data_IF_154701779554
#
_entry.id   IF_154701779554
#
_cell.length_a   1.000
_cell.length_b   1.000
_cell.length_c   1.000
_cell.angle_alpha   90.00
_cell.angle_beta   90.00
_cell.angle_gamma   90.00
#
_symmetry.space_group_name_H-M   'P 1'
#
loop_
_entity.id
_entity.type
_entity.pdbx_description
1 polymer ?
#
# COMPACT_ATOMS: atom_id res chain seq x y z
N UNK A 1 8.42 -15.60 28.18
CA UNK A 1 8.41 -14.29 27.05
C UNK A 1 8.77 -14.67 25.36
N UNK A 2 9.75 -15.44 25.28
CA UNK A 2 10.47 -16.04 23.99
C UNK A 2 9.24 -16.46 23.20
N UNK A 3 8.66 -17.93 23.75
CA UNK A 3 7.49 -18.67 23.55
C UNK A 3 5.86 -17.53 22.50
N UNK A 4 5.90 -17.11 23.82
CA UNK A 4 4.63 -15.73 23.39
C UNK A 4 5.05 -15.06 22.26
N UNK A 5 6.16 -14.42 22.09
CA UNK A 5 7.04 -13.79 20.86
C UNK A 5 6.97 -14.45 19.48
N UNK A 6 6.82 -15.86 19.57
CA UNK A 6 7.24 -16.57 18.60
C UNK A 6 5.92 -16.87 17.91
N UNK A 7 4.70 -17.68 18.94
CA UNK A 7 3.49 -17.15 19.09
C UNK A 7 2.74 -16.25 18.49
N UNK A 8 2.87 -15.32 18.79
CA UNK A 8 2.49 -13.78 17.73
C UNK A 8 2.89 -13.54 16.97
N UNK A 9 3.97 -13.44 16.45
CA UNK A 9 4.57 -13.57 15.08
C UNK A 9 4.13 -14.84 13.86
N UNK A 10 3.33 -15.91 14.42
CA UNK A 10 3.08 -17.12 13.78
C UNK A 10 1.71 -16.76 13.78
N UNK A 11 0.94 -16.09 14.93
CA UNK A 11 -0.20 -15.88 15.02
C UNK A 11 -0.70 -14.60 13.71
N UNK A 12 0.21 -13.57 13.59
CA UNK A 12 -0.21 -12.84 12.62
C UNK A 12 0.25 -13.07 11.30
N UNK A 13 1.36 -14.12 11.21
CA UNK A 13 0.87 -14.74 9.52
C UNK A 13 -0.14 -16.29 9.47
N UNK A 14 -0.69 -16.05 9.87
CA UNK A 14 -1.97 -17.00 10.11
C UNK A 14 -2.95 -16.23 9.75
N UNK A 15 -3.40 -15.23 10.08
CA UNK A 15 -4.23 -14.28 10.09
C UNK A 15 -4.26 -13.60 8.47
N UNK A 16 -3.05 -13.55 8.31
CA UNK A 16 -2.99 -12.80 6.60
C UNK A 16 -3.59 -13.68 5.61
N UNK A 17 -3.60 -14.99 5.98
CA UNK A 17 -3.75 -15.62 4.84
C UNK A 17 -5.39 -16.66 5.20
N UNK A 18 -6.16 -15.86 6.40
CA UNK A 18 -7.46 -16.09 6.46
C UNK A 18 -8.59 -16.17 5.76
N UNK A 19 -9.19 -16.57 5.32
CA UNK A 19 -10.19 -15.78 3.95
C UNK A 19 -11.51 -15.71 4.46
N UNK A 20 -11.61 -15.96 5.47
CA UNK A 20 -12.79 -15.41 6.40
C UNK A 20 -12.53 -14.36 7.81
N UNK A 21 -13.89 -13.71 7.78
CA UNK A 21 -13.64 -13.10 9.19
C UNK A 21 -14.30 -13.87 10.52
N UNK A 22 -15.20 -14.77 10.46
CA UNK A 22 -14.91 -15.89 11.49
C UNK A 22 -14.52 -17.02 11.39
N UNK A 23 -12.93 -16.96 10.66
CA UNK A 23 -11.96 -17.51 11.10
C UNK A 23 -10.71 -16.75 11.99
N UNK A 24 -10.89 -15.29 11.13
CA UNK A 24 -10.05 -14.26 12.08
C UNK A 24 -10.40 -14.32 13.33
N UNK A 25 -11.51 -13.92 13.99
CA UNK A 25 -12.47 -13.88 14.97
C UNK A 25 -11.52 -15.28 15.72
N UNK A 26 -12.00 -16.29 14.95
CA UNK A 26 -11.56 -17.62 16.11
C UNK A 26 -10.34 -17.39 16.40
N UNK A 27 -9.24 -16.80 15.55
CA UNK A 27 -8.14 -16.84 15.27
C UNK A 27 -7.67 -15.72 16.58
N UNK A 28 -7.73 -14.88 16.87
CA UNK A 28 -7.92 -13.89 17.78
C UNK A 28 -8.84 -14.38 19.17
N UNK A 29 -9.62 -15.15 19.13
CA UNK A 29 -9.98 -16.07 20.46
C UNK A 29 -9.22 -17.16 20.89
N UNK A 30 -8.24 -17.36 20.25
CA UNK A 30 -7.26 -18.51 20.47
C UNK A 30 -6.22 -17.75 22.05
N UNK A 31 -6.08 -16.19 21.36
CA UNK A 31 -5.18 -15.37 21.67
C UNK A 31 -5.57 -14.45 22.94
N UNK A 32 -7.10 -14.68 23.63
CA UNK A 32 -7.63 -14.37 24.99
C UNK A 32 -7.06 -14.46 25.77
N UNK A 33 -6.81 -13.80 26.87
CA UNK A 33 -6.03 -13.97 27.96
C UNK A 33 -7.55 -13.78 28.88
N UNK A 34 -7.18 -14.35 30.06
CA UNK A 34 -8.37 -14.24 30.91
C UNK A 34 -8.90 -12.68 31.48
N UNK A 35 -8.28 -11.66 31.37
CA UNK A 35 -8.42 -10.68 31.71
C UNK A 35 -9.22 -10.17 30.47
N UNK A 36 -9.98 -10.69 29.37
CA UNK A 36 -10.71 -10.29 27.84
C UNK A 36 -9.69 -9.13 27.51
N UNK A 37 -8.00 -9.34 26.67
CA UNK A 37 -7.37 -8.83 26.43
C UNK A 37 -6.49 -9.98 25.52
N UNK A 38 -6.40 -9.34 24.65
CA UNK A 38 -4.98 -10.41 23.59
C UNK A 38 -3.86 -10.48 24.64
N UNK A 39 -3.51 -12.06 25.15
CA UNK A 39 -2.49 -12.46 25.46
C UNK A 39 -1.41 -10.98 26.11
N UNK A 40 -1.52 -10.32 27.27
CA UNK A 40 -0.10 -9.96 27.12
C UNK A 40 1.40 -10.51 28.10
N UNK A 41 2.32 -10.69 28.14
CA UNK A 41 3.20 -11.24 29.25
C UNK A 41 3.33 -10.08 30.25
N UNK A 42 3.32 -9.93 31.42
CA UNK A 42 3.20 -8.80 32.24
C UNK A 42 4.84 -8.67 32.20
N UNK A 43 4.94 -7.34 32.01
CA UNK A 43 5.99 -6.45 31.59
C UNK A 43 7.11 -6.29 32.81
N UNK A 44 6.46 -6.12 34.15
CA UNK A 44 6.81 -5.52 35.54
C UNK A 44 7.43 -6.06 35.71
N UNK A 45 8.08 -7.67 35.67
CA UNK A 45 8.77 -8.68 36.05
C UNK A 45 10.41 -8.32 35.52
N UNK A 46 9.84 -8.18 34.28
CA UNK A 46 11.09 -8.08 33.05
C UNK A 46 11.81 -6.58 33.78
N UNK A 47 11.18 -5.53 33.35
CA UNK A 47 11.43 -4.04 33.69
C UNK A 47 12.52 -4.06 34.72
N UNK A 48 11.70 -4.83 36.04
CA UNK A 48 12.45 -5.00 37.20
C UNK A 48 13.67 -5.44 37.45
N UNK A 49 14.10 -7.06 36.62
CA UNK A 49 15.15 -7.70 36.84
C UNK A 49 16.14 -6.80 35.71
N UNK A 50 15.72 -5.90 34.46
CA UNK A 50 16.66 -5.04 34.03
C UNK A 50 17.01 -4.15 34.26
N UNK A 51 16.66 -3.41 35.29
CA UNK A 51 17.12 -2.49 35.76
C UNK A 51 17.90 -2.76 37.06
N UNK A 52 17.60 -3.85 37.59
CA UNK A 52 18.43 -4.16 38.33
C UNK A 52 19.74 -5.28 38.18
N UNK A 53 19.56 -5.23 36.56
CA UNK A 53 20.93 -6.00 36.38
C UNK A 53 21.08 -4.93 35.48
N UNK A 54 21.57 -3.54 35.67
CA UNK A 54 22.08 -2.35 35.00
C UNK A 54 22.27 -1.77 36.43
N UNK A 55 21.83 -2.22 37.52
CA UNK A 55 22.25 -1.25 38.64
C UNK A 55 23.66 -2.19 39.12
N UNK A 56 23.15 -3.64 38.68
CA UNK A 56 24.67 -4.57 38.99
C UNK A 56 25.46 -4.58 38.47
N UNK A 57 25.51 -3.92 36.82
CA UNK A 57 26.41 -3.77 35.87
C UNK A 57 27.56 -2.28 36.03
N UNK A 58 26.53 -1.56 36.58
CA UNK A 58 27.36 0.03 36.80
C UNK A 58 28.41 -0.53 38.45
N UNK A 59 27.86 -1.31 39.05
CA UNK A 59 28.31 -1.64 40.60
C UNK A 59 29.73 -2.02 40.46
N UNK A 60 29.41 -3.41 39.74
CA UNK A 60 30.95 -4.25 39.50
C UNK A 60 31.62 -3.44 38.68
N UNK A 61 31.11 -2.79 37.34
CA UNK A 61 32.05 -1.68 36.56
C UNK A 61 33.23 -0.84 37.53
N UNK A 62 32.30 -0.12 38.11
CA UNK A 62 33.46 1.08 39.66
C UNK A 62 34.48 -0.68 40.40
N UNK A 63 33.49 -1.83 40.35
CA UNK A 63 34.92 -2.76 41.24
C UNK A 63 35.74 -3.07 40.39
N UNK A 64 36.15 -2.65 39.66
CA UNK A 64 37.09 -3.47 37.75
C UNK A 64 36.59 -4.54 37.76
N UNK A 65 35.22 -5.66 37.85
CA UNK A 65 35.05 -6.87 37.34
C UNK A 65 34.53 -6.35 35.89
N UNK A 66 35.30 -5.94 34.93
CA UNK A 66 34.09 -5.39 33.98
C UNK A 66 34.07 -6.81 32.89
N UNK A 67 34.14 -8.00 32.78
CA UNK A 67 33.93 -9.08 32.67
C UNK A 67 32.66 -9.88 32.94
N UNK A 68 31.85 -9.53 34.54
CA UNK A 68 30.81 -9.42 35.11
C UNK A 68 29.78 -8.06 34.81
N UNK A 69 30.47 -7.35 34.65
CA UNK A 69 29.72 -5.89 34.40
C UNK A 69 29.01 -6.18 32.95
N UNK A 70 29.54 -6.96 32.15
CA UNK A 70 29.53 -6.81 30.76
C UNK A 70 27.67 -7.97 30.77
N UNK A 71 28.38 -9.18 31.28
CA UNK A 71 27.28 -10.42 31.54
C UNK A 71 25.77 -9.55 32.19
N UNK A 72 25.97 -9.14 33.17
CA UNK A 72 24.86 -8.06 33.87
C UNK A 72 24.23 -6.67 32.80
N UNK A 73 25.17 -6.22 31.82
CA UNK A 73 24.29 -5.90 30.91
C UNK A 73 23.51 -6.22 30.17
N UNK A 74 24.13 -7.54 29.44
CA UNK A 74 23.05 -8.96 28.97
C UNK A 74 21.73 -8.92 29.35
N UNK A 75 21.96 -9.30 30.51
CA UNK A 75 21.15 -9.47 30.97
C UNK A 75 19.55 -8.38 31.28
N UNK A 76 20.30 -7.43 31.33
CA UNK A 76 19.51 -6.34 31.14
C UNK A 76 18.82 -5.86 29.63
N UNK A 77 19.57 -6.07 28.67
CA UNK A 77 18.82 -6.18 27.14
C UNK A 77 18.12 -6.93 27.13
N UNK A 78 18.46 -8.73 27.48
CA UNK A 78 17.60 -9.36 27.55
C UNK A 78 16.02 -9.62 28.20
N UNK A 79 16.52 -9.08 29.32
CA UNK A 79 15.01 -8.82 30.30
C UNK A 79 14.19 -7.55 29.60
N UNK A 80 14.92 -6.41 29.33
CA UNK A 80 14.28 -4.86 28.54
C UNK A 80 13.80 -4.95 27.26
N UNK A 81 14.57 -6.07 26.49
CA UNK A 81 14.46 -6.41 24.98
C UNK A 81 13.05 -6.87 24.74
N UNK A 82 13.11 -8.39 24.85
CA UNK A 82 11.76 -9.24 25.14
C UNK A 82 10.44 -8.85 25.35
N UNK A 83 10.17 -7.75 26.42
CA UNK A 83 8.82 -7.65 26.47
C UNK A 83 8.62 -6.60 25.28
N UNK A 84 9.24 -5.78 25.18
CA UNK A 84 9.03 -4.91 23.72
C UNK A 84 8.88 -5.71 22.45
N UNK A 85 9.87 -6.65 22.13
CA UNK A 85 9.54 -7.26 20.71
C UNK A 85 8.78 -7.91 21.61
N UNK A 86 7.97 -8.64 22.73
CA UNK A 86 6.42 -9.37 22.49
C UNK A 86 5.35 -8.05 22.39
N UNK A 87 5.37 -6.75 22.70
CA UNK A 87 4.45 -5.64 22.74
C UNK A 87 4.55 -5.12 21.61
N UNK A 88 5.35 -5.18 20.60
CA UNK A 88 5.65 -5.10 19.28
C UNK A 88 5.30 -6.44 18.46
N UNK A 89 5.33 -7.60 18.61
CA UNK A 89 4.53 -8.64 17.78
C UNK A 89 3.34 -8.99 18.24
N UNK A 90 2.58 -8.35 19.36
CA UNK A 90 0.94 -8.72 19.92
C UNK A 90 0.11 -6.81 18.83
N UNK A 91 1.14 -6.01 18.75
CA UNK A 91 0.56 -4.79 18.02
C UNK A 91 0.17 -5.14 16.62
N UNK A 92 1.66 -5.87 15.71
CA UNK A 92 1.59 -6.32 14.94
C UNK A 92 0.24 -7.40 14.64
N UNK A 93 0.48 -8.13 15.13
CA UNK A 93 -0.98 -9.03 15.38
C UNK A 93 -2.17 -8.46 15.18
N UNK A 94 -2.52 -7.53 15.94
CA UNK A 94 -4.12 -6.88 15.72
C UNK A 94 -3.37 -6.29 14.73
N UNK A 95 -2.63 -4.90 14.58
CA UNK A 95 -2.98 -4.50 13.16
C UNK A 95 -2.89 -4.81 11.39
N UNK A 96 -2.14 -6.15 11.81
CA UNK A 96 -2.49 -7.64 10.43
C UNK A 96 -4.13 -8.06 10.78
N UNK A 97 -4.84 -8.52 11.76
CA UNK A 97 -6.29 -9.11 11.88
C UNK A 97 -6.87 -8.35 11.81
N UNK A 98 -7.02 -6.60 11.75
CA UNK A 98 -7.91 -5.10 10.81
C UNK A 98 -7.48 -5.15 10.07
N UNK A 99 -6.68 -5.31 9.08
CA UNK A 99 -5.99 -5.32 7.87
C UNK A 99 -6.72 -6.27 6.95
N UNK A 100 -6.79 -7.54 7.56
CA UNK A 100 -7.36 -8.50 6.70
C UNK A 100 -8.45 -8.49 6.79
N UNK A 101 -9.18 -8.08 7.99
CA UNK A 101 -11.07 -8.57 8.00
C UNK A 101 -11.58 -7.03 7.00
N UNK A 102 -10.55 -5.49 7.22
CA UNK A 102 -11.11 -5.05 5.81
C UNK A 102 -10.82 -5.11 4.58
N UNK A 103 -9.69 -6.05 4.25
CA UNK A 103 -9.55 -6.76 2.87
C UNK A 103 -10.24 -7.45 2.26
N UNK A 104 -10.94 -8.33 3.19
CA UNK A 104 -11.75 -9.48 3.56
C UNK A 104 -13.46 -8.41 2.97
N UNK A 105 -13.82 -7.49 3.67
CA UNK A 105 -14.38 -6.42 3.49
C UNK A 105 -14.68 -6.08 1.80
N UNK A 106 -13.73 -5.80 1.34
CA UNK A 106 -13.68 -5.49 -0.22
C UNK A 106 -13.38 -6.39 -1.10
N UNK A 107 -13.65 -7.62 -0.91
CA UNK A 107 -13.00 -8.92 -1.67
C UNK A 107 -11.51 -8.63 -1.73
N UNK A 108 -10.51 -7.84 -0.71
CA UNK A 108 -9.15 -8.08 -1.54
C UNK A 108 -8.36 -9.06 -0.78
N UNK A 109 -7.52 -9.92 -1.52
CA UNK A 109 -6.69 -11.13 -1.17
C UNK A 109 -5.74 -10.61 -1.57
N UNK A 110 -4.40 -11.14 -0.55
CA UNK A 110 -3.17 -10.77 -0.38
C UNK A 110 -2.72 -12.33 -1.65
N UNK A 111 -1.73 -12.19 -2.90
CA UNK A 111 -1.44 -13.21 -3.41
C UNK A 111 -0.20 -13.32 -3.84
N UNK A 112 0.44 -14.34 -3.80
CA UNK A 112 1.89 -14.66 -4.15
C UNK A 112 1.74 -14.87 -5.45
N UNK A 113 3.06 -14.17 -6.55
CA UNK A 113 3.31 -14.59 -7.77
C UNK A 113 4.83 -14.21 -7.64
N UNK A 114 5.42 -14.51 -8.74
CA UNK A 114 7.32 -14.02 -9.12
C UNK A 114 7.32 -12.38 -9.49
N UNK A 115 7.06 -11.86 -8.55
CA UNK A 115 7.37 -10.40 -8.10
C UNK A 115 8.51 -10.20 -9.74
N UNK A 116 9.40 -11.00 -9.78
CA UNK A 116 10.02 -10.01 -11.22
C UNK A 116 9.36 -10.24 -12.45
N UNK A 117 8.48 -11.86 -12.41
CA UNK A 117 8.51 -12.10 -13.97
C UNK A 117 6.80 -10.80 -14.12
N UNK A 118 6.19 -10.57 -12.90
CA UNK A 118 5.11 -9.49 -12.64
C UNK A 118 5.64 -8.18 -13.45
N UNK A 119 7.14 -7.67 -12.89
CA UNK A 119 7.14 -6.71 -12.39
C UNK A 119 7.82 -6.35 -14.66
N UNK A 120 8.64 -7.70 -15.05
CA UNK A 120 8.67 -7.26 -16.24
C UNK A 120 7.53 -7.31 -17.17
N UNK A 121 6.47 -8.02 -16.83
CA UNK A 121 5.34 -7.76 -17.87
C UNK A 121 4.88 -6.41 -17.35
N UNK A 122 4.60 -5.92 -16.75
CA UNK A 122 4.23 -4.93 -16.24
C UNK A 122 5.33 -3.36 -16.71
N UNK A 123 6.37 -3.90 -17.08
CA UNK A 123 6.76 -2.56 -17.60
C UNK A 123 6.69 -2.22 -19.06
N UNK A 124 6.62 -2.91 -19.97
CA UNK A 124 6.10 -2.98 -20.85
C UNK A 124 5.24 -2.31 -21.33
N UNK A 125 3.85 -2.25 -20.10
CA UNK A 125 3.05 -1.31 -20.46
C UNK A 125 3.03 -0.21 -19.68
N UNK A 126 3.39 0.02 -18.51
CA UNK A 126 3.53 1.17 -17.93
C UNK A 126 4.72 1.98 -17.51
N UNK A 127 5.25 3.12 -18.04
CA UNK A 127 6.55 3.75 -17.43
C UNK A 127 6.73 3.59 -16.01
N UNK A 128 5.76 3.51 -15.22
CA UNK A 128 6.56 3.97 -14.00
C UNK A 128 7.33 2.66 -13.20
N UNK A 129 7.54 1.14 -13.92
CA UNK A 129 8.40 0.71 -13.69
C UNK A 129 9.48 0.55 -14.27
N UNK A 130 9.87 1.74 -15.08
CA UNK A 130 11.27 2.04 -15.46
C UNK A 130 12.01 2.60 -14.75
N UNK A 131 12.44 2.63 -13.48
CA UNK A 131 13.07 2.62 -12.12
C UNK A 131 14.06 2.13 -11.85
N UNK A 132 15.18 2.60 -11.18
CA UNK A 132 15.95 2.09 -11.11
C UNK A 132 17.45 1.16 -12.01
N UNK A 133 18.49 0.70 -11.12
CA UNK A 133 19.40 0.24 -11.61
C UNK A 133 19.28 -1.43 -11.96
N UNK A 134 18.85 -1.92 -10.58
CA UNK A 134 19.01 -3.01 -10.30
C UNK A 134 17.79 -3.65 -9.49
N UNK A 135 17.47 -4.55 -9.13
CA UNK A 135 16.68 -5.34 -8.24
C UNK A 135 15.12 -5.27 -8.33
N UNK A 136 14.54 -4.42 -9.69
CA UNK A 136 13.22 -4.72 -9.39
C UNK A 136 12.37 -5.38 -9.06
N UNK A 137 11.47 -5.43 -8.75
CA UNK A 137 10.47 -6.48 -8.61
C UNK A 137 9.01 -6.35 -7.75
N UNK A 138 8.20 -6.49 -7.96
CA UNK A 138 6.96 -6.68 -7.13
C UNK A 138 6.82 -7.58 -5.87
N UNK A 139 6.80 -6.60 -4.74
CA UNK A 139 7.15 -7.40 -3.84
C UNK A 139 6.09 -7.63 -2.43
N UNK A 140 4.76 -7.10 -2.85
CA UNK A 140 3.63 -7.23 -2.37
C UNK A 140 2.65 -6.82 -3.19
N UNK A 141 1.57 -7.87 -3.42
CA UNK A 141 0.26 -7.87 -4.76
C UNK A 141 -0.96 -7.75 -3.77
N UNK A 142 -1.87 -7.40 -4.11
CA UNK A 142 -3.39 -7.72 -3.50
C UNK A 142 -4.49 -7.30 -4.59
N UNK A 143 -5.07 -8.53 -4.64
CA UNK A 143 -5.98 -8.67 -6.03
C UNK A 143 -7.80 -8.22 -5.66
N UNK A 144 -8.17 -8.13 -6.26
CA UNK A 144 -9.16 -8.31 -6.33
C UNK A 144 -9.98 -7.28 -7.47
N UNK A 145 -11.46 -7.22 -7.21
CA UNK A 145 -12.53 -6.30 -7.88
C UNK A 145 -12.90 -5.30 -7.32
N UNK A 146 -13.41 -4.06 -8.12
CA UNK A 146 -13.93 -2.88 -8.32
C UNK A 146 -15.06 -2.58 -9.20
N UNK A 147 -16.44 -1.75 -8.93
CA UNK A 147 -17.60 -1.82 -9.65
C UNK A 147 -17.61 -0.26 -10.04
N UNK A 148 -17.75 0.21 -11.09
CA UNK A 148 -18.09 1.57 -11.36
C UNK A 148 -19.32 1.96 -10.98
N UNK A 149 -20.31 3.14 -11.49
CA UNK A 149 -21.37 4.17 -11.00
C UNK A 149 -22.07 2.85 -11.93
N UNK A 150 -22.34 2.41 -13.02
CA UNK A 150 -22.80 2.08 -13.59
C UNK A 150 -23.19 0.05 -13.21
N UNK A 151 -22.04 -0.59 -11.99
CA UNK A 151 -22.37 -1.57 -11.85
C UNK A 151 -21.39 -2.77 -12.72
N UNK A 152 -20.85 -2.36 -13.51
CA UNK A 152 -19.95 -3.41 -13.83
C UNK A 152 -19.04 -3.73 -13.49
N UNK A 153 -18.09 -4.64 -13.35
CA UNK A 153 -17.02 -5.21 -12.28
C UNK A 153 -15.36 -5.07 -12.76
N UNK A 154 -14.72 -4.59 -12.25
CA UNK A 154 -13.70 -4.67 -12.96
C UNK A 154 -12.31 -4.79 -11.67
N UNK A 155 -11.29 -5.19 -12.53
CA UNK A 155 -9.92 -6.54 -12.16
C UNK A 155 -9.28 -5.10 -11.05
N UNK A 156 -8.62 -5.03 -10.00
CA UNK A 156 -7.29 -4.04 -9.17
C UNK A 156 -6.63 -5.20 -8.61
N UNK A 157 -5.14 -4.52 -8.72
CA UNK A 157 -3.99 -5.25 -8.49
C UNK A 157 -3.55 -4.41 -7.67
N UNK A 158 -3.33 -3.87 -6.25
CA UNK A 158 -2.74 -3.51 -5.15
C UNK A 158 -1.46 -4.08 -5.05
N UNK A 159 -0.76 -3.24 -5.34
CA UNK A 159 1.36 -3.41 -5.57
C UNK A 159 2.00 -2.83 -4.57
N UNK A 160 3.19 -2.83 -4.25
CA UNK A 160 4.02 -2.57 -3.76
C UNK A 160 5.56 -3.17 -4.56
N UNK A 161 6.22 -2.26 -5.48
CA UNK A 161 7.37 -2.12 -6.46
C UNK A 161 8.60 -1.96 -5.61
N UNK A 162 9.69 -2.76 -5.29
CA UNK A 162 10.70 -2.08 -5.32
C UNK A 162 11.87 -2.18 -6.37
N UNK A 163 12.98 -0.86 -6.14
CA UNK A 163 14.45 -1.11 -6.62
C UNK A 163 15.45 -0.63 -6.27
N UNK A 164 16.61 -0.60 -6.70
CA UNK A 164 17.47 -0.45 -5.72
C UNK A 164 18.34 0.36 -7.05
N UNK A 165 18.70 1.81 -6.80
CA UNK A 165 19.66 2.60 -7.34
C UNK A 165 21.05 2.76 -6.67
N UNK A 166 22.12 2.32 -7.89
CA UNK A 166 23.42 2.51 -7.54
C UNK A 166 24.30 3.58 -7.53
N UNK A 167 25.03 4.21 -6.87
CA UNK A 167 25.82 5.11 -6.77
C UNK A 167 27.59 4.89 -7.19
N UNK A 168 28.03 5.29 -7.83
CA UNK A 168 29.55 4.88 -7.57
C UNK A 168 30.08 6.26 -7.26
N UNK A 169 31.19 6.30 -5.97
CA UNK A 169 31.43 7.60 -5.90
C UNK A 169 33.26 7.20 -5.68
N UNK A 170 34.19 7.96 -6.67
CA UNK A 170 35.50 7.57 -6.56
C UNK A 170 36.07 8.45 -5.21
N UNK A 171 36.76 8.55 -4.71
CA UNK A 171 37.62 9.64 -3.70
C UNK A 171 38.74 9.14 -3.01
N UNK A 172 40.06 10.61 -4.27
CA UNK A 172 40.96 10.47 -4.34
C UNK A 172 41.65 10.59 -2.72
N UNK A 173 42.32 9.63 -2.02
CA UNK A 173 42.98 10.23 -0.57
C UNK A 173 44.10 11.24 -0.65
N UNK A 174 44.53 11.84 0.38
CA UNK A 174 45.83 12.79 0.40
C UNK A 174 46.81 12.03 0.40
N UNK A 175 47.54 10.41 -0.02
CA UNK A 175 48.28 9.85 -0.71
C UNK A 175 48.46 9.41 -1.77
N UNK A 176 47.40 10.06 -2.44
CA UNK A 176 47.23 9.81 -3.71
C UNK A 176 46.42 8.38 -4.54
N UNK A 177 45.92 7.80 -3.15
CA UNK A 177 45.35 6.52 -3.45
C UNK A 177 43.72 6.58 -3.75
N UNK A 178 43.20 6.05 -4.72
CA UNK A 178 41.81 6.15 -5.15
C UNK A 178 41.02 5.39 -4.36
N UNK A 179 39.71 5.08 -3.66
CA UNK A 179 39.14 4.67 -2.97
C UNK A 179 37.69 4.62 -3.81
N UNK A 180 37.25 3.49 -4.35
CA UNK A 180 36.04 3.45 -4.96
C UNK A 180 35.07 2.91 -4.00
N UNK A 181 33.94 3.65 -3.97
CA UNK A 181 32.73 3.89 -2.89
C UNK A 181 31.20 2.72 -4.03
N UNK A 182 30.78 1.70 -3.92
CA UNK A 182 29.82 2.17 -4.14
C UNK A 182 28.30 1.42 -3.38
N UNK A 183 27.37 2.73 -3.45
CA UNK A 183 26.62 2.50 -2.24
C UNK A 183 24.73 2.08 -3.11
N UNK A 184 24.18 1.09 -2.35
CA UNK A 184 23.41 1.20 -3.46
C UNK A 184 21.97 1.58 -2.22
N UNK A 185 20.66 1.90 -2.60
CA UNK A 185 19.99 2.35 -1.62
C UNK A 185 18.55 1.98 -2.46
N UNK A 186 18.04 1.01 -1.44
CA UNK A 186 16.46 0.34 -2.14
C UNK A 186 15.23 1.22 -1.66
N UNK A 187 14.28 1.49 -2.60
CA UNK A 187 13.61 2.48 -2.82
C UNK A 187 12.37 1.65 -3.18
N UNK A 188 11.31 2.59 -2.82
CA UNK A 188 9.61 1.76 -2.65
C UNK A 188 8.69 2.92 -3.14
N UNK A 189 7.89 2.14 -4.44
CA UNK A 189 6.88 2.36 -4.82
C UNK A 189 5.86 2.16 -4.63
N UNK A 190 4.37 2.95 -4.84
CA UNK A 190 2.77 2.16 -3.79
C UNK A 190 1.81 2.39 -5.25
N UNK A 191 1.05 1.61 -5.38
CA UNK A 191 0.20 1.77 -7.05
C UNK A 191 -1.21 0.78 -6.95
N UNK A 192 -1.74 0.76 -7.89
CA UNK A 192 -2.88 0.03 -8.14
C UNK A 192 -2.74 0.06 -9.78
N UNK A 193 -2.46 -1.18 -10.41
CA UNK A 193 -2.80 -1.82 -11.57
C UNK A 193 -4.22 -1.96 -11.80
N UNK A 194 -5.00 -1.24 -12.84
CA UNK A 194 -6.49 -1.56 -12.86
C UNK A 194 -7.00 -2.15 -14.20
N UNK A 195 -7.97 -2.92 -14.93
CA UNK A 195 -8.74 -2.58 -15.62
C UNK A 195 -9.63 -1.55 -15.60
N UNK A 196 -10.15 -0.98 -16.98
CA UNK A 196 -11.18 -0.24 -17.40
C UNK A 196 -11.92 -0.76 -18.55
N UNK A 197 -13.22 -0.54 -18.44
CA UNK A 197 -14.49 -0.46 -19.27
C UNK A 197 -15.10 0.40 -19.58
N UNK A 198 -15.36 1.27 -20.55
CA UNK A 198 -14.38 1.14 -21.24
C UNK A 198 -13.04 1.78 -21.66
N UNK A 199 -12.52 1.30 -22.28
CA UNK A 199 -10.55 1.87 -22.47
C UNK A 199 -10.73 3.15 -22.81
N UNK A 200 -9.78 3.98 -21.60
CA UNK A 200 -9.27 5.41 -22.02
C UNK A 200 -7.38 5.78 -22.61
N UNK A 201 -7.19 6.55 -22.84
CA UNK A 201 -5.97 6.87 -23.21
C UNK A 201 -5.48 8.64 -22.21
N UNK A 202 -5.29 7.98 -21.54
CA UNK A 202 -4.87 9.28 -20.18
C UNK A 202 -3.07 9.21 -19.23
N UNK A 203 -2.13 10.33 -19.24
CA UNK A 203 -1.61 10.39 -18.73
C UNK A 203 -1.39 11.39 -17.43
N UNK A 204 -1.71 11.30 -16.25
CA UNK A 204 -1.61 12.99 -15.26
C UNK A 204 -0.25 12.24 -14.98
N UNK A 205 0.14 13.01 -14.34
CA UNK A 205 1.66 12.73 -13.24
C UNK A 205 2.70 14.24 -12.81
N UNK A 206 3.08 14.16 -11.75
CA UNK A 206 3.43 14.76 -10.50
C UNK A 206 4.40 14.74 -10.71
N UNK A 207 5.61 13.33 -11.09
CA UNK A 207 6.80 13.51 -11.28
C UNK A 207 7.38 13.57 -12.42
N UNK A 208 6.48 12.81 -13.11
CA UNK A 208 7.73 12.59 -14.51
C UNK A 208 6.83 13.50 -15.86
N UNK A 209 7.38 13.80 -16.85
CA UNK A 209 6.45 14.59 -18.12
C UNK A 209 5.75 13.16 -18.58
N UNK A 210 4.47 13.31 -18.78
CA UNK A 210 3.86 12.75 -19.20
C UNK A 210 4.24 11.86 -20.89
N UNK A 211 4.49 10.62 -20.49
CA UNK A 211 4.90 9.72 -22.43
C UNK A 211 3.54 9.69 -23.35
N UNK A 212 2.97 10.65 -23.83
CA UNK A 212 1.76 10.78 -24.52
C UNK A 212 1.82 11.37 -25.98
N UNK A 213 0.97 11.00 -26.72
CA UNK A 213 1.54 11.91 -28.15
C UNK A 213 0.69 13.45 -28.03
N UNK A 214 0.08 13.60 -27.13
CA UNK A 214 -0.36 15.39 -26.90
C UNK A 214 -0.47 15.73 -25.43
N UNK A 215 0.47 17.00 -25.21
CA UNK A 215 0.52 17.41 -23.81
C UNK A 215 -0.85 18.36 -23.89
N UNK A 216 -1.58 18.00 -22.18
CA UNK A 216 -2.86 19.33 -22.41
C UNK A 216 -2.50 19.96 -21.00
N UNK A 217 -3.28 21.11 -20.59
CA UNK A 217 -3.64 21.81 -19.54
C UNK A 217 -4.89 22.55 -19.58
N UNK A 218 -5.31 22.37 -18.46
CA UNK A 218 -7.13 22.52 -17.64
C UNK A 218 -6.31 23.92 -17.27
N UNK A 219 -7.81 24.45 -17.01
CA UNK A 219 -8.14 25.94 -16.46
C UNK A 219 -8.08 26.24 -15.07
N UNK A 220 -7.54 24.85 -14.04
CA UNK A 220 -7.51 24.85 -12.85
C UNK A 220 -5.67 25.02 -12.40
N UNK A 221 -5.43 26.04 -11.75
CA UNK A 221 -4.35 26.50 -11.25
C UNK A 221 -4.15 25.61 -10.43
N UNK A 222 -4.98 25.51 -9.56
CA UNK A 222 -4.12 24.24 -8.75
C UNK A 222 -3.75 22.80 -9.47
N UNK A 223 -4.59 22.27 -10.14
CA UNK A 223 -4.20 21.06 -11.03
C UNK A 223 -2.82 21.53 -11.46
N UNK A 224 -3.40 22.36 -12.14
CA UNK A 224 -1.78 22.66 -13.56
C UNK A 224 -0.55 23.12 -12.80
N UNK A 225 -0.45 23.54 -11.41
CA UNK A 225 0.50 24.00 -10.83
C UNK A 225 1.41 22.39 -9.99
N UNK A 226 0.62 21.16 -9.70
CA UNK A 226 0.93 20.07 -9.59
C UNK A 226 0.94 19.09 -10.15
N UNK A 227 0.18 18.95 -11.38
CA UNK A 227 0.24 17.83 -12.74
C UNK A 227 0.32 18.47 -13.63
N UNK A 228 1.02 17.30 -14.52
CA UNK A 228 1.03 17.33 -15.93
C UNK A 228 0.29 16.54 -16.97
N UNK A 229 -0.34 16.73 -18.25
CA UNK A 229 -1.27 15.51 -18.50
C UNK A 229 -0.67 15.43 -19.55
N UNK A 230 -0.88 14.63 -20.54
CA UNK A 230 -0.88 14.00 -21.86
C UNK A 230 -2.16 13.08 -21.95
N UNK A 231 -2.40 13.11 -23.15
CA UNK A 231 -3.41 11.72 -23.95
C UNK A 231 -3.34 11.84 -25.45
N UNK A 232 -4.27 11.07 -25.88
CA UNK A 232 -3.80 10.43 -27.65
C UNK A 232 -4.42 11.86 -28.45
N UNK A 233 -5.36 12.66 -28.02
CA UNK A 233 -5.77 13.79 -28.81
C UNK A 233 -6.16 15.17 -27.74
N UNK A 234 -5.92 15.97 -28.50
CA UNK A 234 -6.31 17.16 -28.03
C UNK A 234 -8.21 17.30 -27.66
N UNK A 235 -8.67 17.10 -28.30
CA UNK A 235 -10.45 16.14 -28.46
C UNK A 235 -10.23 15.78 -27.25
N UNK A 236 -9.77 14.21 -27.04
CA UNK A 236 -9.76 13.49 -26.11
C UNK A 236 -9.84 13.89 -24.44
N UNK A 237 -8.35 14.43 -24.41
CA UNK A 237 -8.24 15.44 -23.35
C UNK A 237 -9.43 16.07 -22.79
N UNK A 238 -9.91 17.50 -23.55
CA UNK A 238 -10.97 18.43 -23.48
C UNK A 238 -12.09 17.62 -23.22
N UNK A 239 -12.50 16.33 -23.65
CA UNK A 239 -13.50 15.94 -22.93
C UNK A 239 -13.27 15.02 -22.04
N UNK A 240 -12.28 14.56 -21.58
CA UNK A 240 -12.21 13.60 -20.31
C UNK A 240 -12.14 14.53 -19.15
N UNK A 241 -11.10 15.67 -19.34
CA UNK A 241 -10.89 16.10 -18.18
C UNK A 241 -11.61 17.40 -18.06
N UNK A 242 -13.02 16.77 -17.97
CA UNK A 242 -14.30 18.36 -17.56
C UNK A 242 -13.71 18.70 -16.40
N UNK A 243 -14.84 19.86 -15.84
CA UNK A 243 -14.22 20.57 -14.42
C UNK A 243 -14.44 19.43 -13.26
N UNK A 244 -15.62 18.54 -13.36
CA UNK A 244 -16.28 16.96 -12.34
C UNK A 244 -14.98 16.72 -12.37
N UNK A 245 -14.27 16.17 -13.04
CA UNK A 245 -13.22 14.88 -12.85
C UNK A 245 -11.77 15.88 -12.51
N UNK A 246 -11.46 17.31 -13.12
CA UNK A 246 -10.13 17.72 -12.47
C UNK A 246 -10.49 18.12 -10.96
N UNK A 247 -11.63 18.25 -10.54
CA UNK A 247 -11.93 18.74 -9.31
C UNK A 247 -11.60 17.31 -8.44
N UNK A 248 -12.27 16.41 -8.95
CA UNK A 248 -12.27 15.26 -8.40
C UNK A 248 -10.43 13.99 -8.34
N UNK A 249 -9.82 14.79 -8.97
CA UNK A 249 -8.34 14.49 -9.02
C UNK A 249 -7.82 15.83 -7.93
N UNK A 250 -7.93 16.59 -7.81
CA UNK A 250 -7.39 17.50 -7.31
C UNK A 250 -7.66 17.05 -5.24
N UNK A 251 -9.20 16.54 -5.30
CA UNK A 251 -9.76 16.11 -3.81
C UNK A 251 -8.84 14.92 -3.58
N UNK A 252 -9.00 14.01 -4.35
CA UNK A 252 -7.96 12.68 -4.40
C UNK A 252 -6.77 13.08 -4.24
N UNK A 253 -5.61 13.28 -5.04
CA UNK A 253 -4.74 14.24 -4.99
C UNK A 253 -3.82 14.02 -3.47
N UNK A 254 -5.10 15.17 -2.84
CA UNK A 254 -4.71 15.83 -1.61
C UNK A 254 -4.09 14.51 -0.47
N UNK A 255 -4.70 13.49 -0.44
CA UNK A 255 -4.62 12.08 -0.18
C UNK A 255 -3.26 11.46 -0.56
N UNK A 256 -2.34 11.83 -1.65
CA UNK A 256 -1.40 11.22 -1.87
C UNK A 256 -0.17 11.95 -1.94
N UNK A 257 0.87 11.50 -1.77
CA UNK A 257 2.14 12.34 -2.17
C UNK A 257 2.58 11.53 -3.56
N UNK A 258 3.28 12.43 -4.73
CA UNK A 258 3.87 11.85 -5.97
C UNK A 258 2.59 11.22 -6.74
N UNK A 259 1.48 11.48 -7.13
CA UNK A 259 0.42 10.99 -7.67
C UNK A 259 0.58 10.91 -9.25
N UNK A 260 0.96 9.63 -9.90
CA UNK A 260 1.11 9.27 -11.17
C UNK A 260 -0.50 8.22 -11.50
N UNK A 261 -0.73 8.72 -12.52
CA UNK A 261 -1.70 7.94 -13.27
C UNK A 261 -1.30 7.64 -14.26
N UNK A 262 -1.33 6.51 -15.19
CA UNK A 262 -1.47 5.95 -17.02
C UNK A 262 -2.30 5.01 -17.17
N UNK A 263 -2.90 5.69 -18.34
CA UNK A 263 -4.04 4.63 -18.83
C UNK A 263 -3.70 4.59 -20.13
N UNK A 264 -3.52 3.25 -20.50
CA UNK A 264 -3.44 3.07 -21.79
C UNK A 264 -4.78 1.93 -22.65
N UNK A 265 -5.54 2.20 -22.85
CA UNK A 265 -6.87 1.39 -23.63
C UNK A 265 -7.23 0.49 -22.41
N UNK A 266 -7.52 -0.38 -22.05
CA UNK A 266 -8.30 -1.46 -20.74
C UNK A 266 -8.03 -1.55 -19.67
N UNK A 267 -6.42 -0.75 -19.72
CA UNK A 267 -5.84 -1.18 -18.39
C UNK A 267 -5.17 0.61 -18.08
N UNK A 268 -5.22 0.73 -16.61
CA UNK A 268 -3.92 1.90 -16.43
C UNK A 268 -3.28 1.11 -15.43
N UNK A 269 -2.69 2.08 -14.47
CA UNK A 269 -1.60 2.00 -13.41
C UNK A 269 -1.66 3.39 -13.03
N UNK A 270 -2.35 3.33 -11.30
CA UNK A 270 -2.08 4.31 -10.48
C UNK A 270 -1.06 4.42 -9.45
N UNK A 271 -0.14 5.09 -9.18
CA UNK A 271 0.85 5.39 -8.18
C UNK A 271 1.49 6.40 -7.52
N UNK A 272 1.94 6.17 -6.50
CA UNK A 272 2.11 6.85 -5.63
C UNK A 272 3.24 6.44 -4.54
N UNK A 273 4.03 7.71 -3.69
CA UNK A 273 5.24 7.08 -2.63
C UNK A 273 4.10 6.88 -1.01
N UNK A 274 3.41 6.79 -1.09
CA UNK A 274 2.87 6.36 0.63
C UNK A 274 2.06 5.11 0.57
N UNK A 275 2.61 3.89 1.60
CA UNK A 275 2.70 2.95 1.99
C UNK A 275 1.07 2.49 2.74
N UNK A 276 0.60 3.29 2.61
CA UNK A 276 -0.61 3.26 3.76
C UNK A 276 -2.38 3.09 2.61
N UNK A 277 -2.17 2.82 1.53
CA UNK A 277 -3.39 3.03 0.68
C UNK A 277 -4.60 1.63 1.45
N UNK A 278 -3.95 1.13 2.02
CA UNK A 278 -4.92 -0.15 2.27
C UNK A 278 -5.01 -0.03 3.75
N UNK A 279 -4.48 0.89 4.67
CA UNK A 279 -4.98 1.41 5.96
C UNK A 279 -6.59 1.49 6.48
N UNK A 280 -6.78 0.81 7.39
CA UNK A 280 -7.95 1.57 7.92
C UNK A 280 -7.82 2.61 8.54
N UNK A 281 -9.21 3.39 8.79
CA UNK A 281 -8.99 4.82 9.41
C UNK A 281 -8.97 4.90 10.57
N UNK A 282 -9.60 3.53 11.29
CA UNK A 282 -9.88 3.84 12.56
C UNK A 282 -8.11 2.73 13.50
N UNK A 283 -7.47 2.79 12.49
CA UNK A 283 -5.83 2.26 12.85
C UNK A 283 -5.14 2.77 13.86
N UNK A 284 -5.53 3.63 14.11
CA UNK A 284 -4.94 4.74 14.99
C UNK A 284 -5.41 4.70 16.30
N UNK A 285 -6.29 4.04 16.70
CA UNK A 285 -7.29 3.93 18.09
C UNK A 285 -7.14 2.69 18.11
N UNK A 286 -5.56 2.01 18.87
CA UNK A 286 -5.44 0.54 19.05
C UNK A 286 -6.22 0.54 19.97
N UNK A 287 -6.51 -1.04 20.09
CA UNK A 287 -7.13 -1.78 21.79
C UNK A 287 -6.42 -2.84 21.47
N UNK A 288 -6.41 -3.62 22.58
CA UNK A 288 -5.94 -4.85 22.95
C UNK A 288 -7.03 -5.41 23.81
N UNK A 289 -8.58 -5.01 23.96
CA UNK A 289 -9.37 -5.60 24.45
C UNK A 289 -10.42 -6.37 23.38
N UNK A 290 -10.46 -7.26 23.83
CA UNK A 290 -10.96 -8.86 22.93
C UNK A 290 -12.42 -8.18 22.24
N UNK A 291 -13.53 -7.46 23.09
CA UNK A 291 -14.61 -7.43 22.50
C UNK A 291 -14.67 -6.21 21.41
N UNK A 292 -13.88 -5.24 21.68
CA UNK A 292 -13.54 -4.06 20.93
C UNK A 292 -13.23 -4.37 19.69
N UNK A 293 -11.41 -5.75 19.47
CA UNK A 293 -10.95 -6.21 18.73
C UNK A 293 -12.23 -7.03 17.39
N UNK A 294 -12.82 -7.76 18.56
CA UNK A 294 -13.97 -8.73 17.59
C UNK A 294 -15.12 -7.29 16.97
N UNK A 295 -15.67 -6.76 18.15
CA UNK A 295 -16.65 -5.55 17.26
C UNK A 295 -15.61 -4.96 15.74
N UNK A 296 -14.69 -4.54 15.84
CA UNK A 296 -14.03 -3.66 14.63
C UNK A 296 -13.84 -4.98 13.36
N UNK A 297 -13.51 -6.63 13.50
CA UNK A 297 -13.53 -7.33 12.99
C UNK A 297 -14.99 -7.07 12.06
N UNK A 298 -16.11 -7.53 13.22
CA UNK A 298 -16.80 -7.54 12.32
C UNK A 298 -17.28 -6.06 11.78
N UNK A 299 -17.36 -5.42 11.79
CA UNK A 299 -17.83 -3.67 11.31
C UNK A 299 -16.97 -3.65 10.28
N UNK A 300 -17.65 -2.67 9.24
CA UNK A 300 -16.75 -2.84 7.69
C UNK A 300 -16.36 -1.80 8.42
N UNK A 301 -14.77 -1.49 7.55
CA UNK A 301 -13.71 -0.38 8.28
C UNK A 301 -13.41 0.47 7.04
N UNK A 302 -13.71 2.18 7.29
CA UNK A 302 -13.27 2.76 5.91
C UNK A 302 -11.30 2.95 5.41
N UNK A 303 -11.30 2.67 4.07
CA UNK A 303 -9.94 2.55 3.72
C UNK A 303 -9.86 4.07 2.66
N UNK A 304 -10.17 5.25 3.39
CA UNK A 304 -9.90 6.33 3.22
C UNK A 304 -9.11 6.47 1.80
N UNK A 305 -7.79 6.22 1.54
CA UNK A 305 -6.89 6.35 0.18
C UNK A 305 -7.68 5.46 -0.70
N UNK A 306 -8.14 4.25 -0.33
CA UNK A 306 -8.47 2.75 -1.40
C UNK A 306 -10.00 3.54 -1.83
N UNK A 307 -10.42 4.32 -0.93
CA UNK A 307 -11.98 5.15 -1.26
C UNK A 307 -11.75 6.07 -1.72
N UNK A 308 -11.00 6.89 -1.90
CA UNK A 308 -11.05 8.29 -2.81
C UNK A 308 -10.05 8.03 -4.26
N UNK A 309 -9.25 6.76 -4.10
CA UNK A 309 -9.04 6.51 -5.51
C UNK A 309 -10.33 5.68 -6.15
N UNK A 310 -10.82 4.73 -5.41
CA UNK A 310 -12.01 3.89 -6.57
C UNK A 310 -13.21 5.24 -6.81
N UNK A 311 -13.51 6.58 -5.93
CA UNK A 311 -14.17 7.66 -6.42
C UNK A 311 -13.32 7.68 -7.72
N UNK A 312 -12.15 8.58 -7.63
CA UNK A 312 -11.49 8.76 -9.23
C UNK A 312 -11.68 8.42 -10.26
N UNK A 313 -11.11 6.57 -10.32
CA UNK A 313 -11.69 5.59 -11.08
C UNK A 313 -13.32 5.58 -11.44
N UNK A 314 -13.92 5.44 -10.99
CA UNK A 314 -15.42 5.79 -10.98
C UNK A 314 -15.40 6.83 -12.17
N UNK A 315 -15.66 8.22 -11.64
CA UNK A 315 -15.29 9.58 -12.00
C UNK A 315 -14.88 9.70 -13.97
N UNK A 316 -13.82 8.58 -13.64
CA UNK A 316 -12.73 8.69 -15.32
C UNK A 316 -13.55 7.66 -15.74
N UNK A 317 -13.92 6.49 -15.27
CA UNK A 317 -15.21 4.89 -16.18
C UNK A 317 -16.28 6.33 -17.10
N UNK A 318 -16.93 7.10 -16.17
CA UNK A 318 -17.96 7.78 -16.33
C UNK A 318 -17.38 8.59 -17.53
N UNK A 319 -16.52 9.46 -17.26
CA UNK A 319 -15.72 9.96 -18.22
C UNK A 319 -15.82 9.58 -19.60
N UNK A 320 -15.08 8.50 -19.75
CA UNK A 320 -14.84 7.68 -20.81
C UNK A 320 -15.19 6.98 -21.24
N UNK A 321 -17.20 6.39 -20.72
CA UNK A 321 -18.06 6.40 -21.28
C UNK A 321 -18.85 7.60 -22.48
N UNK A 322 -18.75 8.77 -21.39
CA UNK A 322 -19.04 9.90 -22.42
C UNK A 322 -18.50 9.60 -23.59
N UNK A 323 -16.93 9.47 -23.66
CA UNK A 323 -16.23 9.74 -25.33
C UNK A 323 -16.48 8.61 -25.98
N UNK A 324 -17.35 7.34 -26.12
CA UNK A 324 -17.94 6.66 -26.77
C UNK A 324 -18.96 7.17 -28.12
N UNK A 325 -18.83 6.81 -29.05
CA UNK A 325 -19.56 7.13 -29.92
C UNK A 325 -21.13 5.91 -29.36
N UNK A 326 -22.15 7.71 -29.56
CA UNK A 326 -23.38 7.09 -29.14
C UNK A 326 -23.82 6.20 -29.87
N UNK A 327 -24.49 4.81 -29.64
CA UNK A 327 -25.13 4.09 -30.88
C UNK A 327 -26.21 4.57 -31.85
N UNK A 328 -26.16 4.64 -32.94
CA UNK A 328 -27.25 5.27 -33.77
C UNK A 328 -28.58 4.76 -33.71
N UNK A 329 -29.48 5.42 -33.58
CA UNK A 329 -31.10 4.73 -32.80
C UNK A 329 -31.13 4.02 -34.24
N UNK A 330 -31.30 2.81 -34.11
CA UNK A 330 -31.81 1.37 -35.20
C UNK A 330 -32.71 2.60 -36.03
N UNK A 331 -32.28 2.41 -37.67
CA UNK A 331 -32.99 2.56 -38.41
C UNK A 331 -34.82 2.26 -38.02
N UNK A 332 -35.75 3.01 -38.28
CA UNK A 332 -36.85 3.54 -38.49
C UNK A 332 -37.42 1.97 -39.32
N UNK A 333 -38.31 0.65 -38.57
CA UNK A 333 -38.66 -0.02 -39.18
C UNK A 333 -39.25 0.13 -40.61
N UNK A 334 -39.03 0.02 -41.72
CA UNK A 334 -39.89 -0.01 -43.08
C UNK A 334 -41.38 -0.16 -42.77
N UNK A 335 -41.88 0.72 -42.97
CA UNK A 335 -43.36 0.43 -42.94
C UNK A 335 -44.00 -0.58 -43.75
N UNK A 336 -45.10 -1.53 -43.67
CA UNK A 336 -44.86 -2.92 -43.97
C UNK A 336 -46.15 -2.66 -45.36
N UNK A 337 -46.13 -1.02 -45.65
CA UNK A 337 -47.74 -0.57 -46.89
C UNK A 337 -47.13 -0.54 -48.03
N UNK A 338 -45.54 -0.35 -48.38
CA UNK A 338 -44.95 -0.12 -49.74
C UNK A 338 -44.50 -1.95 -50.36
N UNK A 339 -45.77 -2.78 -50.69
CA UNK A 339 -45.31 -3.54 -52.11
C UNK A 339 -46.36 -3.57 -52.54
N UNK A 340 -46.13 -3.61 -53.69
CA UNK A 340 -47.29 -3.21 -54.94
C UNK A 340 -47.99 -4.62 -55.24
#
# INVERSE_FOLDING_TARGET
>A
MIRHLMRMRRAARIATALPSKELLLAEIGRHAGPDGRIVRADPLPAIVVAVLAVLVAAWRHQAGEDGQALAALLVALLAGGLPVAAFAARRRFIDTVLGQAAMLDRGLSAVQRDGRALWRDWRERFPDFERGDEGQSIDRLVEGEWTDEAGRPHTMACYRFSWVEVQHSSRTDADGKQHDETQRTTHYRHGVVVSLAPPLTLAVSEVRKPKMPVAWSTASIEFGERWRVGAASEMQAARLLTPSVVQTFVETGRHFRALDLHFAGEQGCISFSDDDLLVRADARQRTDRLDDLRWRVRSTATMPKLEALTTLLRTLCDAADGLQPRAEPAPPIPNRKAFP
#
